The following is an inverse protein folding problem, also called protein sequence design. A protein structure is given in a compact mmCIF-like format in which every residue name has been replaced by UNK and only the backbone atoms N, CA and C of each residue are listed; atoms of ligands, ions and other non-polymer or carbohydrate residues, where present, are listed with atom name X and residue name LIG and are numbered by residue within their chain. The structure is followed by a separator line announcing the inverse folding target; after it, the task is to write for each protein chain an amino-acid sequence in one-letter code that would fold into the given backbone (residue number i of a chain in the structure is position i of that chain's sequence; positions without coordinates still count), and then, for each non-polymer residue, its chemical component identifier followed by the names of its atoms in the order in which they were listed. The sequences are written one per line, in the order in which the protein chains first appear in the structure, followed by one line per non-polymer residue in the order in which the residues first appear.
data_IF_844830132494
#
_entry.id   IF_844830132494
#
_cell.length_a   1.000
_cell.length_b   1.000
_cell.length_c   1.000
_cell.angle_alpha   90.00
_cell.angle_beta   90.00
_cell.angle_gamma   90.00
#
_symmetry.space_group_name_H-M   'P 1'
#
loop_
_entity.id
_entity.type
_entity.pdbx_description
1 polymer ?
#
# COMPACT_ATOMS: atom_id res chain seq x y z
N UNK A 1 17.93 17.13 10.34
CA UNK A 1 18.70 17.39 9.85
C UNK A 1 19.24 17.51 8.00
N UNK A 2 19.35 18.84 7.68
CA UNK A 2 19.21 19.31 6.24
C UNK A 2 20.92 19.70 6.09
N UNK A 3 21.10 18.99 5.16
CA UNK A 3 22.70 19.44 4.35
C UNK A 3 22.08 20.19 3.26
N UNK A 4 21.94 21.68 3.57
CA UNK A 4 22.11 22.92 2.38
C UNK A 4 23.41 23.11 1.73
N UNK A 5 23.75 22.06 0.49
CA UNK A 5 24.97 21.96 0.42
C UNK A 5 24.44 22.43 -1.14
N UNK A 6 25.60 23.25 -1.46
CA UNK A 6 25.16 24.28 -2.66
C UNK A 6 25.05 23.36 -4.07
N UNK A 7 24.76 21.82 -4.34
CA UNK A 7 24.50 20.71 -5.09
C UNK A 7 22.79 20.78 -5.07
N UNK A 8 22.39 20.74 -3.86
CA UNK A 8 20.98 20.08 -3.42
C UNK A 8 20.14 20.29 -4.46
N UNK A 9 20.15 21.77 -4.57
CA UNK A 9 19.20 22.33 -5.65
C UNK A 9 19.05 21.82 -7.12
N UNK A 10 20.18 21.26 -7.47
CA UNK A 10 20.62 20.52 -8.63
C UNK A 10 20.47 19.17 -8.68
N UNK A 11 20.48 18.05 -7.37
CA UNK A 11 21.07 16.97 -6.86
C UNK A 11 19.40 16.34 -6.65
N UNK A 12 18.58 17.38 -6.40
CA UNK A 12 17.11 17.15 -5.52
C UNK A 12 16.27 16.66 -7.09
N UNK A 13 16.13 17.82 -7.48
CA UNK A 13 15.34 17.27 -8.93
C UNK A 13 16.13 16.37 -10.02
N UNK A 14 17.44 16.22 -10.40
CA UNK A 14 18.14 15.39 -11.13
C UNK A 14 18.09 14.11 -10.61
N UNK A 15 18.49 14.07 -9.08
CA UNK A 15 18.11 13.11 -8.86
C UNK A 15 16.76 11.86 -8.43
N UNK A 16 15.66 13.16 -8.38
CA UNK A 16 14.27 12.26 -8.16
C UNK A 16 13.66 11.81 -9.59
N UNK A 17 14.19 12.82 -10.87
CA UNK A 17 13.95 12.52 -12.27
C UNK A 17 14.82 11.56 -12.70
N UNK A 18 16.20 10.34 -11.70
CA UNK A 18 16.33 9.65 -12.31
C UNK A 18 15.65 8.28 -11.89
N UNK A 19 15.34 8.40 -10.45
CA UNK A 19 14.45 7.78 -9.62
C UNK A 19 13.14 7.55 -10.41
N UNK A 20 12.25 8.33 -10.57
CA UNK A 20 11.49 8.03 -11.59
C UNK A 20 11.51 7.75 -12.78
N UNK A 21 12.37 8.00 -13.15
CA UNK A 21 12.73 7.08 -14.85
C UNK A 21 12.83 5.72 -14.46
N UNK A 22 13.77 5.42 -13.76
CA UNK A 22 13.93 3.96 -13.42
C UNK A 22 12.94 3.32 -12.50
N UNK A 23 11.97 3.87 -11.84
CA UNK A 23 10.53 3.29 -11.57
C UNK A 23 9.45 3.25 -12.98
N UNK A 24 9.56 4.32 -13.65
CA UNK A 24 8.74 4.10 -15.07
C UNK A 24 9.08 3.07 -15.59
N UNK A 25 10.39 3.08 -16.26
CA UNK A 25 11.07 1.74 -16.50
C UNK A 25 11.13 0.59 -16.05
N UNK A 26 11.13 -0.14 -14.69
CA UNK A 26 10.71 -0.80 -14.09
C UNK A 26 9.15 -1.46 -14.32
N UNK A 27 8.34 -0.30 -14.19
CA UNK A 27 7.26 -0.69 -14.67
C UNK A 27 7.03 -0.96 -16.06
N UNK A 28 7.45 -0.36 -16.63
CA UNK A 28 7.40 -0.82 -18.42
C UNK A 28 7.87 -2.60 -18.48
N UNK A 29 8.32 -2.72 -17.84
CA UNK A 29 9.59 -3.43 -18.20
C UNK A 29 8.78 -4.97 -17.43
N UNK A 30 8.00 -4.63 -16.35
CA UNK A 30 7.20 -5.53 -16.02
C UNK A 30 5.88 -5.57 -17.01
N UNK A 31 5.02 -4.90 -17.72
CA UNK A 31 4.49 -5.09 -18.19
C UNK A 31 4.34 -5.97 -19.43
N UNK A 32 5.89 -5.66 -20.18
CA UNK A 32 5.94 -6.13 -21.75
C UNK A 32 6.38 -7.00 -21.67
N UNK A 33 6.81 -7.88 -20.46
CA UNK A 33 7.95 -9.19 -20.45
C UNK A 33 6.57 -9.72 -19.75
N UNK A 34 6.39 -10.62 -20.16
CA UNK A 34 4.81 -11.63 -19.67
C UNK A 34 5.62 -12.59 -19.59
N UNK A 35 6.62 -13.04 -19.94
CA UNK A 35 7.31 -14.86 -19.77
C UNK A 35 8.32 -14.71 -18.56
N UNK A 36 8.44 -13.83 -17.59
CA UNK A 36 9.66 -13.58 -16.79
C UNK A 36 9.02 -13.98 -15.69
N UNK A 37 9.77 -14.94 -14.54
CA UNK A 37 9.39 -15.49 -13.09
C UNK A 37 9.15 -14.27 -12.29
N UNK A 38 9.48 -13.15 -12.09
CA UNK A 38 8.73 -11.58 -11.42
C UNK A 38 7.14 -11.69 -11.86
N UNK A 39 7.26 -11.91 -12.91
CA UNK A 39 5.41 -11.54 -13.96
C UNK A 39 4.71 -12.78 -13.24
N UNK A 40 5.21 -13.97 -13.06
CA UNK A 40 4.61 -15.27 -12.71
C UNK A 40 4.00 -14.74 -11.26
N UNK A 41 4.92 -14.39 -10.22
CA UNK A 41 5.23 -14.39 -8.88
C UNK A 41 3.38 -12.91 -8.83
N UNK A 42 3.89 -11.74 -9.42
CA UNK A 42 3.28 -10.95 -9.47
C UNK A 42 1.72 -11.24 -9.77
N UNK A 43 1.70 -11.66 -10.88
CA UNK A 43 0.50 -12.25 -11.71
C UNK A 43 -0.05 -13.80 -10.75
N UNK A 44 -0.04 -13.67 -9.68
CA UNK A 44 -0.06 -15.01 -8.81
C UNK A 44 -1.35 -14.64 -7.83
N UNK A 45 -2.29 -15.69 -8.11
CA UNK A 45 -3.61 -14.89 -7.02
C UNK A 45 -3.09 -14.66 -5.44
N UNK A 46 -2.43 -14.77 -5.35
CA UNK A 46 -1.91 -14.81 -3.71
C UNK A 46 -2.00 -13.02 -4.08
N UNK A 47 -0.68 -12.81 -4.74
CA UNK A 47 -0.37 -11.20 -4.89
C UNK A 47 -1.78 -10.36 -4.93
N UNK A 48 -1.99 -11.39 -6.22
CA UNK A 48 -3.19 -10.09 -6.84
C UNK A 48 -4.33 -10.07 -5.52
N UNK A 49 -4.65 -11.22 -4.45
CA UNK A 49 -5.67 -10.86 -3.83
C UNK A 49 -4.77 -9.79 -2.62
N UNK A 50 -3.81 -9.97 -2.46
CA UNK A 50 -2.98 -8.99 -1.84
C UNK A 50 -3.04 -7.23 -2.37
N UNK A 51 -3.15 -7.20 -3.56
CA UNK A 51 -3.10 -5.81 -3.81
C UNK A 51 -4.49 -5.36 -3.90
N UNK A 52 -5.54 -6.20 -4.37
CA UNK A 52 -7.02 -6.31 -4.45
C UNK A 52 -7.32 -5.73 -2.92
N UNK A 53 -7.17 -6.23 -1.95
CA UNK A 53 -7.51 -6.12 -0.26
C UNK A 53 -6.35 -4.76 0.64
N UNK A 54 -5.70 -4.52 -0.36
CA UNK A 54 -4.87 -3.25 -0.15
C UNK A 54 -5.11 -2.08 0.47
N UNK A 55 -6.65 -1.55 -0.12
CA UNK A 55 -6.54 -0.54 0.07
C UNK A 55 -7.82 -0.89 1.60
N UNK A 56 -8.31 -2.09 2.15
CA UNK A 56 -9.32 -2.23 3.04
C UNK A 56 -7.83 -2.35 4.37
N UNK A 57 -6.71 -3.04 3.88
CA UNK A 57 -5.43 -2.82 4.51
C UNK A 57 -4.95 -1.78 4.98
N UNK A 58 -4.75 -0.93 4.21
CA UNK A 58 -4.37 0.58 4.53
C UNK A 58 -5.00 1.49 5.20
N UNK A 59 -6.46 1.11 5.64
CA UNK A 59 -7.30 1.96 6.31
C UNK A 59 -6.73 1.56 8.02
N UNK A 60 -6.89 0.25 8.17
CA UNK A 60 -6.67 -0.21 9.45
C UNK A 60 -5.23 -0.36 9.76
N UNK A 61 -3.96 -0.21 8.89
CA UNK A 61 -3.26 -0.09 9.17
C UNK A 61 -2.97 1.40 10.21
N UNK A 62 -3.23 2.40 9.41
CA UNK A 62 -3.89 3.57 9.61
C UNK A 62 -4.04 3.50 11.57
N UNK A 63 -5.28 3.26 11.43
CA UNK A 63 -5.81 2.82 12.95
C UNK A 63 -4.89 1.90 13.87
N UNK A 64 -4.26 0.82 13.34
CA UNK A 64 -3.88 0.47 14.85
C UNK A 64 -2.25 0.32 14.90
N UNK A 65 -1.52 1.24 13.51
CA UNK A 65 -0.14 1.00 13.41
C UNK A 65 -0.32 3.15 14.52
N UNK A 66 -0.06 3.18 15.41
CA UNK A 66 -0.05 4.57 15.96
C UNK A 66 1.27 5.01 16.20
N UNK A 67 1.13 6.47 15.74
CA UNK A 67 2.72 7.11 16.29
C UNK A 67 2.99 6.80 17.88
N UNK A 68 4.11 6.45 18.26
CA UNK A 68 4.70 6.09 19.16
C UNK A 68 4.72 7.95 20.20
N UNK A 69 4.00 7.98 21.25
CA UNK A 69 4.20 9.20 21.99
C UNK A 69 2.86 9.81 22.19
N UNK A 70 2.15 9.60 21.02
CA UNK A 70 0.91 10.65 20.93
C UNK A 70 -0.23 10.31 21.20
N UNK A 71 -0.69 8.39 22.24
CA UNK A 71 -1.50 7.65 22.76
C UNK A 71 -0.66 6.52 23.43
N UNK A 72 -0.95 7.08 24.82
CA UNK A 72 0.18 6.12 25.48
C UNK A 72 -1.02 4.66 26.20
N UNK A 73 -2.22 5.51 26.23
CA UNK A 73 -2.95 4.44 26.77
C UNK A 73 -3.48 3.53 25.96
N UNK A 74 -3.58 3.73 23.86
CA UNK A 74 -3.65 2.76 23.13
C UNK A 74 -2.34 2.34 22.64
N UNK A 75 -1.28 2.21 22.78
CA UNK A 75 -0.06 2.15 22.88
C UNK A 75 0.13 1.11 23.96
N UNK A 76 -0.44 0.67 24.76
CA UNK A 76 -0.17 -0.46 25.53
C UNK A 76 -1.42 -1.50 24.82
N UNK A 77 -2.56 -1.52 24.42
CA UNK A 77 -3.25 -2.27 23.93
C UNK A 77 -2.45 -2.63 21.97
N UNK A 78 -2.13 -1.76 21.29
CA UNK A 78 -1.42 -1.63 19.87
C UNK A 78 -0.18 -2.38 19.69
N UNK A 79 0.66 -3.09 20.15
CA UNK A 79 2.30 -3.46 20.56
C UNK A 79 2.34 -4.36 19.50
N UNK A 80 3.63 -4.06 18.75
CA UNK A 80 3.97 -4.87 17.91
C UNK A 80 4.31 -6.51 18.64
N UNK A 81 3.63 -7.17 17.66
CA UNK A 81 3.18 -7.96 16.61
C UNK A 81 2.32 -8.25 16.61
N UNK A 82 1.02 -7.87 17.80
CA UNK A 82 -0.30 -7.81 18.11
C UNK A 82 -1.04 -6.35 16.91
N UNK A 83 -0.63 -5.59 17.20
CA UNK A 83 -1.20 -4.80 16.16
C UNK A 83 -0.67 -4.82 14.58
N UNK A 84 -0.13 -5.40 14.12
CA UNK A 84 -0.67 -5.74 12.81
C UNK A 84 -1.42 -6.73 12.36
N UNK A 85 -1.47 -8.56 13.18
CA UNK A 85 -2.29 -9.06 13.20
C UNK A 85 -3.45 -8.28 13.27
N UNK A 86 -3.83 -7.88 13.81
CA UNK A 86 -5.11 -6.58 13.97
C UNK A 86 -5.38 -5.85 12.63
N UNK A 87 -4.38 -5.18 11.82
CA UNK A 87 -4.76 -5.11 10.77
C UNK A 87 -5.28 -5.87 9.87
N UNK A 88 -4.30 -6.97 9.62
CA UNK A 88 -4.80 -8.09 8.99
C UNK A 88 -6.65 -8.58 9.19
N UNK A 89 -6.56 -9.01 10.49
CA UNK A 89 -7.60 -9.66 10.93
C UNK A 89 -9.10 -8.74 10.29
N UNK A 90 -8.90 -7.31 11.20
CA UNK A 90 -9.92 -6.38 10.22
C UNK A 90 -9.82 -6.04 9.02
N UNK A 91 -8.92 -5.69 8.46
CA UNK A 91 -8.38 -5.56 6.99
C UNK A 91 -9.02 -6.29 5.89
N UNK A 92 -9.05 -7.57 6.32
CA UNK A 92 -9.51 -8.26 5.89
C UNK A 92 -11.07 -8.83 5.96
N UNK A 93 -11.75 -8.33 7.22
CA UNK A 93 -13.36 -8.61 7.58
C UNK A 93 -13.65 -7.30 7.11
N UNK A 94 -13.37 -6.34 7.18
CA UNK A 94 -13.51 -4.87 5.97
C UNK A 94 -13.81 -4.97 4.43
N UNK A 95 -13.25 -6.12 4.46
CA UNK A 95 -12.75 -5.89 2.70
C UNK A 95 -14.03 -7.28 2.62
N UNK A 96 -14.28 -8.10 2.93
CA UNK A 96 -15.32 -8.88 2.68
C UNK A 96 -16.68 -8.84 3.56
N UNK A 97 -16.67 -7.91 4.45
CA UNK A 97 -18.33 -7.50 4.86
C UNK A 97 -18.75 -6.37 4.42
N UNK A 98 -17.52 -4.93 4.21
CA UNK A 98 -17.96 -3.85 3.65
C UNK A 98 -18.26 -3.82 2.38
N UNK A 99 -16.69 -3.92 2.17
CA UNK A 99 -15.94 -2.91 0.43
C UNK A 99 -17.04 -3.81 -0.43
N UNK A 100 -16.57 -5.74 -0.34
CA UNK A 100 -17.41 -6.11 -1.30
C UNK A 100 -19.19 -5.65 -1.86
N UNK A 101 -19.67 -5.98 -0.37
CA UNK A 101 -21.37 -5.39 -0.90
C UNK A 101 -21.32 -3.96 -1.14
N UNK A 102 -20.88 -3.26 -1.07
CA UNK A 102 -20.67 -1.81 -1.44
C UNK A 102 -20.61 -1.81 -2.51
N UNK A 103 -19.65 -2.28 -3.22
CA UNK A 103 -19.15 -2.49 -4.89
C UNK A 103 -20.30 -2.63 -5.39
N UNK A 104 -21.31 -3.79 -4.80
CA UNK A 104 -21.94 -4.63 -5.66
C UNK A 104 -23.55 -3.51 -5.55
N UNK A 105 -23.70 -2.81 -4.61
CA UNK A 105 -24.50 -1.89 -4.20
C UNK A 105 -24.32 -0.67 -5.43
N UNK A 106 -22.74 -0.48 -5.39
CA UNK A 106 -22.37 0.81 -6.43
C UNK A 106 -23.24 0.21 -7.81
N UNK A 107 -22.51 -1.06 -8.09
CA UNK A 107 -22.74 -1.80 -9.76
C UNK A 107 -24.41 -1.79 -9.37
N UNK A 108 -25.54 -1.91 -8.89
CA UNK A 108 -26.55 -2.00 -8.81
C UNK A 108 -27.07 -0.18 -8.82
N UNK A 109 -26.74 0.37 -8.38
CA UNK A 109 -27.07 1.74 -8.55
C UNK A 109 -26.81 2.94 -9.53
N UNK A 110 -25.02 2.55 -10.47
CA UNK A 110 -24.52 3.09 -11.18
C UNK A 110 -25.37 3.18 -12.44
N UNK A 111 -26.85 2.61 -12.83
CA UNK A 111 -27.60 3.00 -13.83
C UNK A 111 -27.37 4.49 -14.32
N UNK A 112 -26.67 4.43 -14.82
CA UNK A 112 -26.63 5.67 -15.82
C UNK A 112 -25.27 6.02 -16.47
#
# INVERSE_FOLDING_TARGET
MSAKGLYGKILLPCGNLLTNLCFAYMILFSIIRRDNFIFRILNSKIFVQIGIISYSLYIWQQLFIIPKGNYPILEQYFYFPFNLILVFIFGFLSFYFLEKPFLKLKERFSIY
#
